data_IF_899699972149
#
_entry.id   IF_899699972149
#
_cell.length_a   1.000
_cell.length_b   1.000
_cell.length_c   1.000
_cell.angle_alpha   90.00
_cell.angle_beta   90.00
_cell.angle_gamma   90.00
#
_symmetry.space_group_name_H-M   'P 1'
#
loop_
_entity.id
_entity.type
_entity.pdbx_description
1 polymer ?
#
# COMPACT_ATOMS: atom_id res chain seq x y z
N UNK A 1 33.27 51.67 28.95
CA UNK A 1 32.25 52.60 28.53
C UNK A 1 32.09 52.77 27.64
N UNK A 2 30.90 52.80 26.95
CA UNK A 2 29.14 51.93 27.74
C UNK A 2 28.71 51.64 26.28
N UNK A 3 28.17 50.05 26.50
CA UNK A 3 27.38 49.12 26.96
C UNK A 3 26.14 50.43 26.55
N UNK A 4 25.30 50.08 25.70
CA UNK A 4 24.02 50.05 25.08
C UNK A 4 23.14 49.01 24.15
N UNK A 5 22.77 48.25 25.29
CA UNK A 5 21.86 47.39 24.21
C UNK A 5 20.98 47.56 23.83
N UNK A 6 20.25 46.80 22.41
CA UNK A 6 19.25 46.84 21.16
C UNK A 6 18.04 46.75 21.94
N UNK A 7 17.23 47.27 22.11
CA UNK A 7 15.67 46.86 22.68
C UNK A 7 14.86 46.02 21.47
N UNK A 8 14.39 45.06 22.16
CA UNK A 8 13.75 44.10 21.48
C UNK A 8 11.84 44.83 21.02
N UNK A 9 11.72 44.27 20.58
CA UNK A 9 9.86 44.73 20.16
C UNK A 9 9.28 46.00 19.62
N UNK A 10 8.88 45.43 18.43
CA UNK A 10 7.08 45.69 18.32
C UNK A 10 7.36 45.35 16.75
N UNK A 11 6.23 44.49 16.42
CA UNK A 11 5.22 44.35 15.45
C UNK A 11 5.67 42.76 14.64
N UNK A 12 5.04 41.93 15.00
CA UNK A 12 4.20 40.93 14.32
C UNK A 12 3.03 40.00 14.58
N UNK A 13 1.84 40.96 15.66
CA UNK A 13 0.85 40.26 16.11
C UNK A 13 -0.49 40.61 15.35
N UNK A 14 -0.72 39.84 13.75
CA UNK A 14 -2.00 39.89 13.30
C UNK A 14 -1.69 38.41 12.70
N UNK A 15 -1.62 37.29 12.71
CA UNK A 15 -2.30 35.48 12.24
C UNK A 15 -1.70 34.84 12.82
N UNK A 16 -2.63 35.05 14.16
CA UNK A 16 -2.71 33.18 15.00
C UNK A 16 -4.62 33.58 15.47
N UNK A 17 -5.20 33.16 13.80
CA UNK A 17 -6.15 32.56 14.27
C UNK A 17 -6.66 31.62 13.44
N UNK A 18 -6.62 30.43 13.53
CA UNK A 18 -7.97 29.27 13.03
C UNK A 18 -7.01 28.27 12.47
N UNK A 19 -6.18 27.74 13.80
CA UNK A 19 -5.75 26.19 13.36
C UNK A 19 -6.46 25.16 14.66
N UNK A 20 -7.73 24.84 13.83
CA UNK A 20 -8.18 24.06 14.52
C UNK A 20 -7.18 22.50 14.31
N UNK A 21 -6.32 22.20 15.44
CA UNK A 21 -5.70 21.46 15.62
C UNK A 21 -6.58 20.20 16.55
N UNK A 22 -7.10 19.72 15.70
CA UNK A 22 -7.45 18.02 15.75
C UNK A 22 -6.47 17.54 16.75
N UNK A 23 -6.43 17.36 17.74
CA UNK A 23 -6.36 16.61 18.44
C UNK A 23 -6.86 15.36 18.06
N UNK A 24 -6.22 14.46 17.29
CA UNK A 24 -6.27 13.05 16.81
C UNK A 24 -6.12 12.51 18.69
N UNK A 25 -6.99 12.32 19.52
CA UNK A 25 -6.93 11.11 20.96
C UNK A 25 -6.24 9.99 20.24
N UNK A 26 -4.75 10.04 20.12
CA UNK A 26 -4.00 8.66 20.01
C UNK A 26 -4.62 7.92 20.61
N UNK A 27 -5.35 7.66 21.81
CA UNK A 27 -5.73 7.12 23.03
C UNK A 27 -7.22 6.82 22.48
N UNK A 28 -7.80 6.90 21.48
CA UNK A 28 -9.04 5.91 20.80
C UNK A 28 -9.25 5.40 19.86
N UNK A 29 -8.51 5.12 18.92
CA UNK A 29 -8.03 4.33 18.50
C UNK A 29 -8.00 3.05 18.57
N UNK A 30 -9.44 2.87 18.16
CA UNK A 30 -9.53 0.94 18.60
C UNK A 30 -8.29 0.00 17.84
N UNK A 31 -7.72 -0.78 18.37
CA UNK A 31 -6.51 -1.85 18.23
C UNK A 31 -7.21 -2.29 16.78
N UNK A 32 -8.20 -2.29 16.65
CA UNK A 32 -8.79 -3.26 15.57
C UNK A 32 -9.38 -2.44 14.02
N UNK A 33 -8.82 -1.24 14.63
CA UNK A 33 -9.26 -0.17 13.67
C UNK A 33 -8.08 -0.19 12.67
N UNK A 34 -8.28 -0.36 11.36
CA UNK A 34 -7.27 -0.11 9.91
C UNK A 34 -7.62 0.96 9.45
N UNK A 35 -7.29 2.31 9.71
CA UNK A 35 -7.67 3.66 9.16
C UNK A 35 -7.17 3.81 7.82
N UNK A 36 -6.48 2.85 7.07
CA UNK A 36 -6.22 2.56 5.87
C UNK A 36 -7.19 1.99 4.58
N UNK A 37 -7.34 1.02 5.68
CA UNK A 37 -8.66 0.35 5.15
C UNK A 37 -9.63 0.51 5.02
N UNK A 38 -10.42 1.48 6.29
CA UNK A 38 -11.60 2.03 6.08
C UNK A 38 -11.59 3.25 5.09
N UNK A 39 -10.48 4.27 4.32
CA UNK A 39 -10.71 4.88 3.90
C UNK A 39 -10.21 3.96 2.30
N UNK A 40 -9.65 3.17 2.10
CA UNK A 40 -10.18 2.45 0.95
C UNK A 40 -11.77 1.53 1.01
N UNK A 41 -12.26 1.24 1.93
CA UNK A 41 -13.38 0.65 1.33
C UNK A 41 -14.64 1.85 0.68
N UNK A 42 -14.47 3.06 1.88
CA UNK A 42 -15.48 4.11 1.59
C UNK A 42 -15.13 5.11 0.11
N UNK A 43 -13.45 4.92 -0.32
CA UNK A 43 -13.25 5.25 -1.42
C UNK A 43 -14.27 4.62 -2.86
N UNK A 44 -13.58 3.02 -2.33
CA UNK A 44 -14.27 2.08 -3.47
C UNK A 44 -15.69 1.92 -3.65
N UNK A 45 -16.64 2.13 -2.59
CA UNK A 45 -18.11 2.07 -2.05
C UNK A 45 -18.53 3.47 -3.27
N UNK A 46 -17.58 5.01 -2.82
CA UNK A 46 -17.79 6.44 -3.84
C UNK A 46 -17.79 6.10 -5.18
N UNK A 47 -16.96 5.46 -5.26
CA UNK A 47 -16.40 5.18 -6.79
C UNK A 47 -17.40 3.81 -7.88
N UNK A 48 -17.72 3.15 -7.28
CA UNK A 48 -18.92 2.23 -7.45
C UNK A 48 -20.49 3.04 -7.43
N UNK A 49 -20.29 3.85 -6.74
CA UNK A 49 -21.72 4.57 -7.06
C UNK A 49 -21.65 5.46 -8.46
N UNK A 50 -20.40 5.86 -8.01
CA UNK A 50 -19.82 7.29 -9.67
C UNK A 50 -19.96 6.27 -10.76
N UNK A 51 -19.26 4.82 -10.44
CA UNK A 51 -19.09 4.28 -12.49
C UNK A 51 -19.78 3.07 -12.28
N UNK A 52 -21.24 2.90 -12.49
CA UNK A 52 -21.66 1.54 -12.10
C UNK A 52 -21.00 0.18 -13.11
N UNK A 53 -20.51 1.05 -14.17
CA UNK A 53 -19.57 -0.71 -15.11
C UNK A 53 -18.83 -0.97 -14.08
N UNK A 54 -18.10 -0.50 -13.68
CA UNK A 54 -17.09 -0.70 -13.18
C UNK A 54 -17.31 -1.29 -10.92
N UNK A 55 -18.91 -1.47 -10.59
CA UNK A 55 -19.44 -1.53 -9.18
C UNK A 55 -19.24 -2.91 -9.01
N UNK A 56 -19.22 -3.55 -9.91
CA UNK A 56 -19.18 -5.41 -9.69
C UNK A 56 -17.58 -5.62 -9.38
N UNK A 57 -16.55 -4.72 -10.20
CA UNK A 57 -14.91 -4.91 -9.86
C UNK A 57 -14.36 -4.34 -8.60
N UNK A 58 -14.98 -3.33 -8.17
CA UNK A 58 -14.98 -2.68 -6.96
C UNK A 58 -15.64 -3.76 -6.04
N UNK A 59 -16.48 -4.27 -5.88
CA UNK A 59 -17.24 -4.87 -4.80
C UNK A 59 -16.26 -6.19 -5.04
N UNK A 60 -15.79 -6.82 -6.08
CA UNK A 60 -15.15 -8.22 -5.68
C UNK A 60 -13.64 -7.97 -5.71
N UNK A 61 -12.95 -6.36 -5.77
CA UNK A 61 -11.30 -6.81 -5.72
C UNK A 61 -11.55 -5.70 -4.13
N UNK A 62 -12.50 -4.95 -3.57
CA UNK A 62 -12.29 -4.35 -2.24
C UNK A 62 -13.37 -5.01 -1.23
N UNK A 63 -14.66 -4.78 -1.86
CA UNK A 63 -15.82 -4.25 -0.78
C UNK A 63 -16.14 -5.85 -0.42
N UNK A 64 -15.83 -7.19 -1.07
CA UNK A 64 -16.46 -8.21 -0.70
C UNK A 64 -15.34 -8.85 0.27
N UNK A 65 -14.04 -7.97 0.64
CA UNK A 65 -13.05 -8.61 1.79
C UNK A 65 -13.20 -8.17 2.90
N UNK A 66 -12.89 -8.98 4.00
CA UNK A 66 -12.95 -8.18 5.28
C UNK A 66 -11.78 -7.51 6.22
N UNK A 67 -10.54 -7.71 5.12
CA UNK A 67 -9.35 -6.77 5.49
C UNK A 67 -8.54 -6.57 4.27
N UNK A 68 -7.32 -5.30 3.88
CA UNK A 68 -6.41 -5.08 3.23
C UNK A 68 -5.62 -6.40 2.44
N UNK A 69 -5.15 -7.28 3.16
CA UNK A 69 -4.50 -8.24 2.81
C UNK A 69 -5.36 -9.18 1.42
N UNK A 70 -6.89 -9.68 2.17
CA UNK A 70 -7.57 -10.14 1.52
C UNK A 70 -7.41 -9.54 -0.01
N UNK A 71 -7.77 -8.29 0.23
CA UNK A 71 -8.40 -7.12 -1.15
C UNK A 71 -6.65 -7.48 -1.85
N UNK A 72 -6.09 -6.88 -0.92
CA UNK A 72 -4.93 -6.86 -2.21
C UNK A 72 -4.07 -8.40 -2.43
N UNK A 73 -4.55 -9.39 -1.86
CA UNK A 73 -3.98 -10.68 -2.44
C UNK A 73 -4.99 -11.36 -3.54
N UNK A 74 -6.09 -10.96 -3.91
CA UNK A 74 -7.16 -11.48 -4.70
C UNK A 74 -6.71 -10.35 -5.75
N UNK A 75 -6.77 -9.29 -5.89
CA UNK A 75 -6.15 -8.25 -6.79
C UNK A 75 -5.02 -8.70 -7.59
N UNK A 76 -4.24 -9.30 -6.77
CA UNK A 76 -2.47 -9.67 -7.19
C UNK A 76 -2.73 -11.23 -7.90
N UNK A 77 -3.37 -12.16 -7.21
CA UNK A 77 -3.94 -13.27 -8.05
C UNK A 77 -4.36 -12.90 -9.36
N UNK A 78 -5.46 -12.37 -9.57
CA UNK A 78 -6.16 -11.97 -10.76
C UNK A 78 -5.33 -11.51 -11.93
N UNK A 79 -4.18 -10.20 -11.37
CA UNK A 79 -3.16 -9.80 -12.29
C UNK A 79 -2.16 -10.65 -12.35
N UNK A 80 -1.49 -11.89 -11.75
CA UNK A 80 -0.62 -12.42 -12.04
C UNK A 80 -0.85 -14.12 -12.66
N UNK A 81 -2.51 -14.67 -12.54
CA UNK A 81 -2.52 -15.90 -13.71
C UNK A 81 -2.09 -16.02 -14.58
N UNK A 82 -2.04 -17.15 -14.59
CA UNK A 82 -2.23 -17.70 -16.28
C UNK A 82 -2.52 -19.56 -16.26
N UNK A 83 -2.02 -20.05 -17.36
CA UNK A 83 -2.76 -21.28 -17.39
C UNK A 83 -1.89 -22.41 -16.74
N UNK A 84 -0.97 -21.89 -16.18
CA UNK A 84 0.37 -22.84 -15.13
C UNK A 84 0.40 -22.33 -13.65
N UNK A 85 -0.17 -21.43 -13.14
CA UNK A 85 -0.73 -20.51 -11.99
C UNK A 85 -1.86 -20.06 -12.24
N UNK A 86 -2.82 -20.72 -11.61
CA UNK A 86 -4.22 -19.92 -11.62
C UNK A 86 -4.29 -19.28 -10.12
N UNK A 87 -5.74 -18.45 -10.49
CA UNK A 87 -5.78 -17.29 -9.31
C UNK A 87 -6.21 -18.16 -8.37
N UNK A 88 -6.53 -19.36 -7.87
CA UNK A 88 -6.85 -20.09 -6.55
C UNK A 88 -5.95 -20.53 -6.10
N UNK A 89 -4.87 -20.59 -6.73
CA UNK A 89 -3.38 -21.08 -6.66
C UNK A 89 -2.64 -20.24 -5.71
N UNK A 90 -2.63 -19.16 -6.35
CA UNK A 90 -2.23 -17.78 -6.36
C UNK A 90 -2.77 -17.10 -4.86
N UNK A 91 -4.04 -17.30 -5.09
CA UNK A 91 -5.11 -16.56 -3.59
C UNK A 91 -4.47 -17.22 -2.54
N UNK A 92 -4.08 -18.98 -2.47
CA UNK A 92 -3.56 -19.36 -1.20
C UNK A 92 -2.25 -19.69 -1.26
N UNK A 93 -1.25 -18.82 -1.70
CA UNK A 93 0.00 -18.58 -1.69
C UNK A 93 0.14 -17.08 -0.62
N UNK A 94 -0.71 -16.16 -1.37
CA UNK A 94 -0.61 -14.53 -1.04
C UNK A 94 -1.32 -14.60 -0.24
N UNK A 95 -2.64 -15.09 0.37
CA UNK A 95 -3.03 -15.28 2.02
C UNK A 95 -2.28 -16.08 2.89
N UNK A 96 -1.47 -17.15 2.65
CA UNK A 96 -1.14 -17.87 3.46
C UNK A 96 0.59 -17.25 3.79
N UNK A 97 1.01 -15.91 3.27
CA UNK A 97 2.10 -15.32 3.55
C UNK A 97 1.93 -13.98 3.98
N UNK A 98 0.83 -13.21 3.51
CA UNK A 98 -0.09 -12.03 4.03
C UNK A 98 -0.42 -11.61 4.72
N UNK A 99 -1.29 -12.84 5.04
CA UNK A 99 -2.30 -12.73 6.46
C UNK A 99 -1.71 -13.14 8.00
N UNK A 100 -0.27 -14.11 7.72
CA UNK A 100 0.50 -14.71 8.46
C UNK A 100 1.87 -13.65 9.11
N UNK A 101 1.68 -12.62 8.24
CA UNK A 101 3.70 -11.80 8.33
C UNK A 101 3.39 -10.47 9.09
N UNK A 102 3.30 -10.09 10.13
CA UNK A 102 3.05 -8.82 10.47
C UNK A 102 4.08 -7.90 10.06
N UNK A 103 5.31 -8.04 9.63
CA UNK A 103 6.43 -7.52 9.08
C UNK A 103 5.52 -6.96 7.44
N UNK A 104 5.17 -7.64 6.49
CA UNK A 104 4.68 -7.63 5.22
C UNK A 104 3.11 -6.84 5.39
N UNK A 105 2.53 -7.23 6.18
CA UNK A 105 1.31 -6.20 6.64
C UNK A 105 1.42 -5.22 7.26
N UNK A 106 2.54 -4.81 7.91
CA UNK A 106 3.05 -2.93 8.08
C UNK A 106 3.38 -2.78 6.65
N UNK A 107 4.68 -3.73 5.96
CA UNK A 107 4.71 -2.72 5.01
C UNK A 107 3.91 -2.48 3.71
N UNK A 108 3.00 -3.58 3.72
CA UNK A 108 1.57 -2.92 2.96
C UNK A 108 0.99 -1.69 2.84
N UNK A 109 0.36 -1.23 4.30
CA UNK A 109 0.49 0.22 4.71
C UNK A 109 1.34 1.05 4.45
N UNK A 110 2.63 0.88 4.91
CA UNK A 110 3.81 2.22 4.73
C UNK A 110 3.73 2.19 3.22
N UNK A 111 3.65 0.90 2.60
CA UNK A 111 4.29 1.56 0.90
C UNK A 111 2.81 1.92 0.23
N UNK A 112 1.68 1.98 0.70
CA UNK A 112 0.65 2.43 0.27
C UNK A 112 0.45 3.79 0.65
N UNK A 113 0.95 4.50 2.03
CA UNK A 113 1.00 5.26 2.32
C UNK A 113 2.12 6.29 1.57
N UNK A 114 3.27 5.57 1.36
CA UNK A 114 4.51 6.46 0.45
C UNK A 114 3.91 6.81 -0.97
N UNK A 115 3.19 5.70 -1.71
CA UNK A 115 2.36 6.13 -2.91
C UNK A 115 1.54 7.11 -2.99
N UNK A 116 0.59 6.90 -1.58
CA UNK A 116 -0.39 8.35 -1.97
C UNK A 116 0.55 9.51 -1.24
N UNK A 117 1.97 9.83 -0.72
CA UNK A 117 1.87 11.17 -0.51
C UNK A 117 3.46 11.72 -2.05
N UNK A 118 3.78 10.41 -2.73
CA UNK A 118 4.12 10.85 -3.52
C UNK A 118 4.49 10.43 -4.80
N UNK A 119 3.31 9.78 -5.31
CA UNK A 119 3.26 9.55 -7.14
C UNK A 119 1.47 10.77 -6.86
N UNK A 120 2.12 11.42 -8.39
CA UNK A 120 0.84 12.32 -8.12
C UNK A 120 -0.26 11.54 -9.05
N UNK A 121 0.12 10.69 -9.92
CA UNK A 121 -0.50 9.93 -10.52
C UNK A 121 -1.76 9.55 -9.29
N UNK A 122 -1.37 8.73 -7.79
CA UNK A 122 -1.89 8.10 -7.34
C UNK A 122 -3.35 9.06 -6.47
N UNK A 123 -4.46 8.74 -7.34
CA UNK A 123 -5.73 9.77 -7.11
C UNK A 123 -6.39 9.11 -5.59
N UNK A 124 -6.32 7.79 -4.98
CA UNK A 124 -6.88 7.61 -3.79
C UNK A 124 -5.78 6.22 -3.37
N UNK A 125 -6.59 5.97 -2.38
CA UNK A 125 -5.80 4.57 -1.64
C UNK A 125 -6.40 3.21 -2.15
N UNK A 126 -7.46 3.44 -3.13
CA UNK A 126 -8.21 2.35 -3.19
C UNK A 126 -7.43 2.35 -5.02
N UNK A 127 -7.22 3.38 -5.66
CA UNK A 127 -6.71 3.49 -7.28
C UNK A 127 -5.28 3.21 -7.02
N UNK A 128 -4.83 3.09 -6.07
CA UNK A 128 -3.38 2.47 -5.80
C UNK A 128 -3.63 0.79 -5.59
N UNK A 129 -4.23 0.18 -5.21
CA UNK A 129 -4.51 -0.99 -4.31
C UNK A 129 -5.33 -1.60 -5.93
N UNK A 130 -6.11 -1.25 -6.56
CA UNK A 130 -6.61 -1.64 -7.92
C UNK A 130 -5.46 -2.00 -9.43
N UNK A 131 -4.75 -0.51 -8.98
CA UNK A 131 -4.40 0.18 -10.79
C UNK A 131 -2.66 0.21 -11.04
N UNK A 132 -1.95 0.42 -9.53
CA UNK A 132 -1.21 0.88 -9.58
C UNK A 132 0.15 -0.64 -9.90
N UNK A 133 0.51 -0.86 -11.03
CA UNK A 133 1.63 -1.76 -11.30
C UNK A 133 3.25 -1.76 -10.30
N UNK A 134 3.18 -0.66 -9.81
CA UNK A 134 4.74 -0.56 -9.12
C UNK A 134 4.40 -1.15 -7.87
N UNK A 135 3.30 -0.52 -7.31
CA UNK A 135 2.85 -1.54 -5.53
C UNK A 135 2.41 -2.54 -6.10
N UNK A 136 2.06 -3.31 -6.82
CA UNK A 136 1.46 -4.37 -6.63
C UNK A 136 3.29 -5.19 -7.39
N UNK A 137 3.49 -4.85 -8.20
CA UNK A 137 4.87 -5.27 -8.23
C UNK A 137 5.63 -5.68 -6.95
N UNK A 138 5.82 -4.81 -6.04
CA UNK A 138 6.29 -4.76 -4.29
C UNK A 138 6.00 -5.54 -4.23
N UNK A 139 4.69 -5.63 -3.67
CA UNK A 139 4.12 -6.37 -2.64
C UNK A 139 4.03 -7.81 -2.91
N UNK A 140 3.87 -8.51 -4.50
CA UNK A 140 4.25 -9.47 -4.78
C UNK A 140 5.28 -9.95 -4.56
N UNK A 141 6.75 -9.10 -5.19
CA UNK A 141 7.54 -9.38 -4.79
C UNK A 141 8.12 -9.91 -3.08
N UNK A 142 7.46 -9.17 -2.34
CA UNK A 142 7.41 -9.30 -0.63
C UNK A 142 7.32 -10.98 -0.77
N UNK A 143 6.26 -11.48 -1.09
CA UNK A 143 5.72 -12.32 -0.63
C UNK A 143 6.99 -13.74 -1.32
N UNK A 144 7.09 -13.10 -2.75
CA UNK A 144 8.14 -14.03 -3.30
C UNK A 144 9.55 -14.15 -2.45
N UNK A 145 9.62 -13.01 -1.78
CA UNK A 145 11.02 -13.05 -0.87
C UNK A 145 11.08 -13.91 0.44
N UNK A 146 9.68 -14.02 0.86
CA UNK A 146 9.22 -14.74 2.42
C UNK A 146 9.58 -15.77 1.46
N UNK A 147 8.52 -16.33 0.42
CA UNK A 147 8.80 -17.71 0.15
C UNK A 147 10.11 -18.46 -0.13
N UNK A 148 11.33 -17.77 -0.98
CA UNK A 148 12.29 -18.01 -1.17
C UNK A 148 13.15 -17.82 -0.01
N UNK A 149 13.08 -17.12 1.04
CA UNK A 149 13.84 -17.29 2.60
C UNK A 149 12.94 -18.80 3.53
N UNK A 150 11.99 -19.37 2.97
CA UNK A 150 11.75 -20.23 3.61
C UNK A 150 12.03 -21.85 2.77
N UNK A 151 13.07 -21.10 1.71
CA UNK A 151 13.91 -22.60 1.01
C UNK A 151 12.38 -22.88 -0.33
N UNK A 152 11.51 -22.25 -0.59
CA UNK A 152 10.50 -22.32 -1.89
C UNK A 152 11.04 -22.04 -3.26
N UNK A 153 12.13 -21.62 -3.44
CA UNK A 153 13.08 -21.26 -4.38
C UNK A 153 12.41 -21.37 -5.60
N UNK A 154 11.90 -22.29 -6.02
CA UNK A 154 11.30 -22.56 -7.38
C UNK A 154 9.68 -22.08 -7.58
N UNK A 155 8.99 -21.55 -6.20
CA UNK A 155 8.10 -21.23 -6.10
C UNK A 155 7.89 -19.30 -6.01
N UNK A 156 9.58 -19.72 -5.77
CA UNK A 156 9.37 -17.56 -5.64
C UNK A 156 10.16 -17.50 -7.10
N UNK A 157 10.79 -17.74 -7.77
CA UNK A 157 11.22 -17.47 -9.09
C UNK A 157 10.18 -17.96 -10.01
N UNK A 158 9.47 -18.65 -9.95
CA UNK A 158 8.37 -18.44 -10.88
C UNK A 158 7.36 -17.35 -10.46
N UNK A 159 7.22 -16.97 -9.46
CA UNK A 159 6.30 -15.86 -9.25
C UNK A 159 7.46 -14.88 -9.88
N UNK A 160 8.53 -14.34 -9.52
CA UNK A 160 9.35 -13.54 -9.90
C UNK A 160 9.52 -13.57 -11.38
N UNK A 161 9.54 -14.85 -12.18
CA UNK A 161 8.97 -14.52 -13.74
C UNK A 161 7.78 -13.91 -14.24
N UNK A 162 6.61 -13.96 -13.15
CA UNK A 162 5.26 -13.88 -13.20
C UNK A 162 5.42 -12.04 -13.09
N UNK A 163 5.67 -11.67 -12.27
CA UNK A 163 5.91 -10.25 -12.04
C UNK A 163 6.52 -9.58 -12.70
N UNK A 164 7.89 -9.92 -13.53
CA UNK A 164 8.40 -9.92 -14.60
C UNK A 164 7.35 -9.44 -15.88
N UNK A 165 7.05 -10.26 -16.20
CA UNK A 165 6.17 -11.00 -17.22
C UNK A 165 5.22 -9.73 -17.77
N UNK A 166 4.39 -9.51 -16.13
CA UNK A 166 3.17 -8.93 -15.97
C UNK A 166 3.35 -7.45 -16.05
N UNK A 167 4.48 -6.85 -14.65
CA UNK A 167 4.38 -5.85 -14.34
C UNK A 167 5.61 -4.87 -14.95
N UNK A 168 6.64 -5.89 -15.57
CA UNK A 168 7.78 -5.30 -16.46
C UNK A 168 8.70 -5.13 -15.48
N UNK A 169 8.78 -5.71 -14.17
CA UNK A 169 9.68 -5.71 -12.86
C UNK A 169 10.22 -6.45 -12.96
N UNK A 170 11.31 -6.52 -13.23
CA UNK A 170 12.49 -8.13 -12.54
C UNK A 170 13.34 -7.73 -11.07
N UNK A 171 12.89 -8.31 -10.05
CA UNK A 171 13.77 -8.29 -8.80
C UNK A 171 14.36 -9.65 -8.24
N UNK A 172 15.25 -10.25 -8.35
CA UNK A 172 15.41 -11.44 -7.61
C UNK A 172 14.73 -11.79 -6.21
N UNK A 173 13.86 -12.87 -6.00
CA UNK A 173 13.57 -12.94 -3.87
C UNK A 173 14.54 -13.23 -3.71
N UNK A 174 16.05 -13.31 -3.45
CA UNK A 174 17.19 -13.05 -2.96
C UNK A 174 17.62 -12.21 -2.28
N UNK A 175 17.11 -11.01 -3.18
CA UNK A 175 17.51 -9.51 -3.02
C UNK A 175 17.09 -9.24 -2.01
N UNK A 176 17.93 -8.42 -1.00
CA UNK A 176 16.66 -7.56 0.47
C UNK A 176 16.53 -6.38 -0.35
N UNK A 177 15.09 -6.20 -0.30
CA UNK A 177 14.50 -4.35 -0.62
C UNK A 177 14.18 -3.96 0.68
N UNK A 178 15.12 -2.71 1.13
CA UNK A 178 14.74 -1.59 1.88
C UNK A 178 13.93 -0.38 1.40
N UNK A 179 12.95 -0.08 2.12
CA UNK A 179 11.37 0.37 1.99
C UNK A 179 12.09 1.56 1.17
N UNK A 180 13.41 2.32 1.06
CA UNK A 180 13.11 3.35 0.07
C UNK A 180 14.01 3.29 -1.51
N UNK A 181 13.86 2.05 -1.74
CA UNK A 181 15.14 1.69 -3.20
C UNK A 181 13.79 1.73 -4.34
N UNK A 182 12.52 1.93 -4.27
CA UNK A 182 11.59 1.90 -5.42
C UNK A 182 11.81 3.19 -5.72
N UNK A 183 11.80 4.60 -5.64
CA UNK A 183 10.60 5.47 -5.93
C UNK A 183 12.01 6.38 -6.51
N UNK A 184 13.36 5.34 -6.78
CA UNK A 184 14.61 6.37 -7.58
C UNK A 184 14.29 5.71 -9.03
N UNK A 185 13.43 4.77 -9.15
CA UNK A 185 13.67 3.74 -10.26
C UNK A 185 12.20 4.13 -11.28
N UNK A 186 11.56 4.05 -10.94
CA UNK A 186 10.60 4.51 -11.55
C UNK A 186 10.36 5.86 -12.62
#
# INVERSE_FOLDING_TARGET
>A
MNGDELPFESGFEVYAKGTHKSEFDSNLLDPRSDPIWDAIREEAKLEAEKEPILSSFLYAGILAHDCLEQALGFVLANRLQNPTLLATQLLDIFYGVMMHDKGIQSSIRHDLQAFKDRDPACLSYSSAILHLKGYHALQAYRVAHKLWNEGRKLLALALQSRISEVFGIDIHPGRVLSFISLLSSV
#
